data_IF_355764111932
#
_entry.id   IF_355764111932
#
_cell.length_a   1.000
_cell.length_b   1.000
_cell.length_c   1.000
_cell.angle_alpha   90.00
_cell.angle_beta   90.00
_cell.angle_gamma   90.00
#
_symmetry.space_group_name_H-M   'P 1'
#
loop_
_entity.id
_entity.type
_entity.pdbx_description
1 polymer ?
#
# COMPACT_ATOMS: atom_id res chain seq x y z
N UNK A 1 6.65 11.51 15.84
CA UNK A 1 6.98 11.06 14.63
C UNK A 1 6.39 11.32 13.24
N UNK A 2 7.03 12.28 12.63
CA UNK A 2 6.52 12.90 11.03
C UNK A 2 6.56 11.80 9.65
N UNK A 3 5.33 11.00 10.04
CA UNK A 3 4.90 10.41 9.05
C UNK A 3 4.35 10.58 7.73
N UNK A 4 3.57 12.21 7.84
CA UNK A 4 2.97 13.01 6.97
C UNK A 4 3.78 13.52 6.21
N UNK A 5 5.05 13.88 6.59
CA UNK A 5 6.46 14.75 5.92
C UNK A 5 6.24 13.91 4.69
N UNK A 6 6.41 12.57 4.52
CA UNK A 6 7.20 11.49 3.57
C UNK A 6 5.79 11.12 2.37
N UNK A 7 4.85 11.80 2.77
CA UNK A 7 3.48 10.99 1.96
C UNK A 7 2.84 9.81 2.75
N UNK A 8 3.07 9.37 3.92
CA UNK A 8 2.80 8.24 3.95
C UNK A 8 1.84 8.60 5.06
N UNK A 9 0.59 8.21 5.17
CA UNK A 9 -0.64 7.94 6.26
C UNK A 9 -0.85 6.63 6.87
N UNK A 10 -0.24 6.68 8.16
CA UNK A 10 -0.55 5.87 9.23
C UNK A 10 -1.88 4.96 9.14
N UNK A 11 -2.40 4.49 9.19
CA UNK A 11 -3.90 3.30 8.86
C UNK A 11 -3.81 2.74 10.71
N UNK A 12 -2.62 1.92 10.83
CA UNK A 12 -2.71 1.16 11.88
C UNK A 12 -1.36 0.55 12.60
N UNK A 13 -1.16 0.97 13.36
CA UNK A 13 0.09 1.17 14.09
C UNK A 13 0.69 -0.36 14.22
N UNK A 14 -0.30 -1.07 14.89
CA UNK A 14 -0.58 -2.32 15.64
C UNK A 14 -0.01 -3.49 14.43
N UNK A 15 -0.53 -3.14 13.35
CA UNK A 15 -0.73 -4.22 12.16
C UNK A 15 0.51 -3.86 11.22
N UNK A 16 1.44 -2.60 11.49
CA UNK A 16 1.98 -1.95 10.98
C UNK A 16 1.78 -1.44 9.33
N UNK A 17 0.25 -0.70 9.04
CA UNK A 17 -0.01 -0.45 8.38
C UNK A 17 -0.25 1.45 7.86
N UNK A 18 0.58 1.20 6.60
CA UNK A 18 0.45 3.04 6.12
C UNK A 18 0.50 2.75 4.38
N UNK A 19 -0.34 3.88 4.00
CA UNK A 19 -1.21 4.56 2.80
C UNK A 19 -0.42 5.56 2.68
N UNK A 20 -0.20 5.50 1.00
CA UNK A 20 0.52 6.70 0.51
C UNK A 20 -0.61 6.52 -0.73
N UNK A 21 -1.45 7.78 -0.80
CA UNK A 21 -1.73 8.07 -1.90
C UNK A 21 -1.14 8.27 -3.40
N UNK A 22 -2.04 7.49 -4.45
CA UNK A 22 -1.43 7.70 -5.72
C UNK A 22 -2.56 7.66 -6.95
N UNK A 23 -2.21 7.83 -7.89
CA UNK A 23 -2.56 7.69 -9.41
C UNK A 23 -2.16 6.03 -9.66
N UNK A 24 -3.17 4.99 -9.53
CA UNK A 24 -3.05 3.92 -11.28
C UNK A 24 -3.38 4.42 -12.27
N UNK A 25 -2.85 4.66 -13.19
CA UNK A 25 -3.57 5.07 -14.67
C UNK A 25 -4.38 6.60 -14.38
N UNK A 26 -5.62 6.59 -14.35
CA UNK A 26 -6.10 7.81 -14.09
C UNK A 26 -7.56 7.41 -12.75
N UNK A 27 -6.93 6.64 -11.70
CA UNK A 27 -7.45 6.37 -10.78
C UNK A 27 -7.01 6.72 -9.54
N UNK A 28 -7.55 7.23 -8.76
CA UNK A 28 -6.96 7.31 -7.32
C UNK A 28 -6.89 6.21 -6.53
N UNK A 29 -6.21 5.99 -5.79
CA UNK A 29 -5.89 5.25 -5.14
C UNK A 29 -5.12 4.78 -3.96
N UNK A 30 -5.20 4.40 -2.73
CA UNK A 30 -4.26 4.19 -1.79
C UNK A 30 -3.35 3.12 -1.90
N UNK A 31 -1.85 3.55 -2.12
CA UNK A 31 -1.14 2.16 -2.22
C UNK A 31 -0.87 1.86 -0.59
N UNK A 32 -0.50 0.16 -0.22
CA UNK A 32 -0.90 0.29 0.86
C UNK A 32 0.46 -0.91 1.52
N UNK A 33 1.19 0.04 2.18
CA UNK A 33 2.17 -1.05 3.10
C UNK A 33 2.12 -1.40 4.15
N UNK A 34 2.66 -3.10 4.72
CA UNK A 34 2.76 -3.64 5.93
C UNK A 34 3.92 -3.91 6.29
N UNK A 35 4.00 -3.64 7.68
CA UNK A 35 5.34 -4.01 8.40
C UNK A 35 5.73 -5.85 8.24
N UNK A 36 7.07 -5.59 7.39
CA UNK A 36 7.64 -6.76 6.81
C UNK A 36 7.92 -7.28 5.36
N UNK A 37 6.99 -5.76 4.72
CA UNK A 37 7.32 -6.29 3.46
C UNK A 37 8.71 -4.94 2.88
N UNK A 38 9.33 -5.67 1.90
CA UNK A 38 10.40 -4.60 1.31
C UNK A 38 10.34 -3.56 0.69
N UNK A 39 8.72 -3.80 -0.21
CA UNK A 39 8.24 -2.76 -0.94
C UNK A 39 7.17 -2.72 -0.77
N UNK A 40 6.22 -1.32 -1.55
CA UNK A 40 4.87 -1.41 -1.90
C UNK A 40 4.50 -2.27 -3.12
N UNK A 41 3.54 -3.10 -2.87
CA UNK A 41 2.85 -4.05 -3.75
C UNK A 41 1.67 -4.44 -3.75
N UNK A 42 0.85 -3.34 -3.09
CA UNK A 42 -0.22 -3.58 -3.17
C UNK A 42 -1.57 -2.43 -3.15
N UNK A 43 -2.16 -2.05 -3.45
CA UNK A 43 -3.19 -1.23 -3.58
C UNK A 43 -4.56 -1.23 -2.95
N UNK A 44 -5.35 -0.17 -2.54
CA UNK A 44 -6.87 -0.43 -2.53
C UNK A 44 -7.65 0.90 -2.98
N UNK A 45 -9.04 1.05 -3.54
CA UNK A 45 -9.28 2.34 -3.74
C UNK A 45 -10.14 2.89 -2.57
N UNK A 46 -9.99 4.17 -2.43
CA UNK A 46 -10.29 5.16 -1.50
C UNK A 46 -11.67 5.09 -0.70
N UNK A 47 -12.54 4.29 -1.28
CA UNK A 47 -13.64 3.58 -0.14
C UNK A 47 -13.30 2.20 -0.04
N UNK A 48 -12.53 1.64 -0.30
CA UNK A 48 -11.82 0.36 0.26
C UNK A 48 -11.09 0.07 1.46
N UNK A 49 -11.35 -0.55 2.65
CA UNK A 49 -10.55 -0.82 3.44
C UNK A 49 -9.19 -1.76 3.45
N UNK A 50 -8.56 -2.24 3.87
CA UNK A 50 -7.07 -2.53 3.78
C UNK A 50 -7.03 -4.17 3.53
N UNK A 51 -8.28 -4.96 3.84
CA UNK A 51 -8.47 -6.10 3.45
C UNK A 51 -8.82 -6.73 2.18
N UNK A 52 -9.22 -5.32 1.19
CA UNK A 52 -9.26 -5.57 -0.21
C UNK A 52 -8.44 -4.99 -0.87
N UNK A 53 -6.83 -5.29 -0.33
CA UNK A 53 -5.78 -4.81 -1.08
C UNK A 53 -5.49 -5.81 -2.44
N UNK A 54 -5.52 -5.28 -3.45
CA UNK A 54 -5.18 -5.98 -4.84
C UNK A 54 -3.85 -5.67 -4.89
N UNK A 55 -2.87 -6.51 -6.03
CA UNK A 55 -1.40 -6.29 -6.58
C UNK A 55 -1.71 -5.04 -7.20
N UNK A 56 -0.27 -5.08 -7.19
CA UNK A 56 -0.22 -3.86 -8.13
C UNK A 56 0.34 -4.35 -9.51
N UNK A 57 0.19 -3.83 -10.98
CA UNK A 57 0.20 -4.51 -11.98
C UNK A 57 1.57 -5.46 -12.69
N UNK A 58 2.33 -4.58 -11.89
CA UNK A 58 3.82 -5.23 -11.63
C UNK A 58 4.40 -6.29 -10.81
N UNK A 59 3.46 -6.87 -10.30
CA UNK A 59 3.71 -7.68 -9.15
C UNK A 59 3.17 -8.90 -9.30
N UNK A 60 1.91 -9.09 -10.48
CA UNK A 60 1.34 -9.84 -10.48
C UNK A 60 2.11 -11.35 -10.81
N UNK A 61 3.94 -11.14 -10.62
CA UNK A 61 4.56 -12.51 -11.03
C UNK A 61 4.57 -13.33 -9.56
N UNK A 62 4.40 -14.55 -9.44
CA UNK A 62 4.58 -14.67 -8.27
C UNK A 62 5.95 -14.73 -8.34
N UNK A 63 6.56 -14.38 -6.22
CA UNK A 63 7.15 -14.11 -5.89
C UNK A 63 8.30 -15.43 -5.85
N UNK A 64 9.11 -16.39 -6.47
CA UNK A 64 9.70 -17.01 -6.01
C UNK A 64 10.96 -16.73 -4.78
N UNK A 65 11.20 -16.49 -4.09
CA UNK A 65 12.16 -16.34 -2.73
C UNK A 65 13.53 -15.95 -3.47
N UNK A 66 13.81 -15.03 -2.97
CA UNK A 66 15.43 -14.21 -2.91
C UNK A 66 15.38 -13.73 -1.47
#
# INVERSE_FOLDING_TARGET
GQVLATGGVPKDLDLGLVDFPALLGKREVSLCWRYGERRIRFWHGLDEGYAARKPLPGDLRPHEEA
#
